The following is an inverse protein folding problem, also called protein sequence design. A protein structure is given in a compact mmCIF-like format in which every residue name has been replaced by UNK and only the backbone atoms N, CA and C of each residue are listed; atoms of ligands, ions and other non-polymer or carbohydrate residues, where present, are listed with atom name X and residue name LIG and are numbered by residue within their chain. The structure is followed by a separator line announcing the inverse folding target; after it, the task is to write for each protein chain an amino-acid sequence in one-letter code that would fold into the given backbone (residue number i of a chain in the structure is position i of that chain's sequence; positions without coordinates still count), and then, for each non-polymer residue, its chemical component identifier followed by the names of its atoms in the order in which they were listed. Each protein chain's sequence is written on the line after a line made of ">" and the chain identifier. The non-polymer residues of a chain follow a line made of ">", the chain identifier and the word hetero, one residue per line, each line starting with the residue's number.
data_IF_825526658758
#
_entry.id   IF_825526658758
#
_cell.length_a   1.000
_cell.length_b   1.000
_cell.length_c   1.000
_cell.angle_alpha   90.00
_cell.angle_beta   90.00
_cell.angle_gamma   90.00
#
_symmetry.space_group_name_H-M   'P 1'
#
loop_
_entity.id
_entity.type
_entity.pdbx_description
1 polymer ?
#
# COMPACT_ATOMS: atom_id res chain seq x y z
N UNK A 1 -10.22 1.43 9.13
CA UNK A 1 -10.84 0.29 9.83
C UNK A 1 -11.87 -0.56 8.81
N UNK A 2 -11.43 -1.79 8.43
CA UNK A 2 -12.05 -2.72 7.72
C UNK A 2 -13.17 -3.76 8.00
N UNK A 3 -14.53 -3.03 8.05
CA UNK A 3 -15.79 -3.57 8.56
C UNK A 3 -15.95 -4.91 7.62
N UNK A 4 -15.80 -5.80 8.29
CA UNK A 4 -15.70 -7.66 7.07
C UNK A 4 -17.00 -8.39 7.83
N UNK A 5 -17.74 -8.60 6.77
CA UNK A 5 -18.92 -9.38 6.83
C UNK A 5 -18.72 -10.80 5.97
N UNK A 6 -19.28 -12.03 6.81
CA UNK A 6 -19.25 -12.97 5.63
C UNK A 6 -20.50 -13.11 5.45
N UNK A 7 -21.11 -13.78 4.08
CA UNK A 7 -22.50 -13.58 3.80
C UNK A 7 -22.47 -15.13 2.59
N UNK A 8 -23.88 -15.91 2.90
CA UNK A 8 -23.82 -16.64 1.23
C UNK A 8 -23.41 -16.36 0.02
N UNK A 9 -23.63 -15.30 -0.02
CA UNK A 9 -23.33 -14.33 -1.51
C UNK A 9 -23.90 -12.64 -1.24
N UNK A 10 -23.45 -11.92 -2.10
CA UNK A 10 -23.74 -10.47 -2.45
C UNK A 10 -25.05 -9.71 -2.22
N UNK A 11 -25.64 -9.31 -1.30
CA UNK A 11 -27.07 -8.97 -1.47
C UNK A 11 -27.38 -8.20 -2.53
N UNK A 12 -28.45 -8.34 -3.27
CA UNK A 12 -29.23 -7.89 -4.51
C UNK A 12 -29.83 -6.01 -3.75
N UNK A 13 -29.83 -5.04 -4.36
CA UNK A 13 -30.62 -3.94 -4.26
C UNK A 13 -32.16 -4.34 -3.59
N UNK A 14 -32.08 -3.80 -2.38
CA UNK A 14 -33.79 -3.73 -1.94
C UNK A 14 -33.53 -5.22 -1.05
N UNK A 15 -32.56 -6.11 -0.84
CA UNK A 15 -32.82 -7.41 0.25
C UNK A 15 -31.82 -7.12 1.30
N UNK A 16 -32.33 -7.93 2.25
CA UNK A 16 -31.78 -7.95 3.81
C UNK A 16 -31.23 -10.18 3.46
N UNK A 17 -30.27 -10.10 3.88
CA UNK A 17 -29.21 -11.21 4.07
C UNK A 17 -28.74 -11.08 5.11
N UNK A 18 -29.36 -12.70 6.35
CA UNK A 18 -28.62 -13.22 7.37
C UNK A 18 -26.98 -13.25 6.74
N UNK A 19 -25.78 -12.48 7.77
CA UNK A 19 -24.74 -12.56 7.92
C UNK A 19 -24.18 -13.54 8.77
N UNK A 20 -22.84 -14.33 8.35
CA UNK A 20 -22.60 -15.31 9.21
C UNK A 20 -21.55 -14.79 10.72
N UNK A 21 -20.44 -13.99 9.63
CA UNK A 21 -19.68 -13.57 10.84
C UNK A 21 -19.44 -12.21 10.42
N UNK A 22 -19.28 -11.41 11.50
CA UNK A 22 -18.57 -9.79 11.59
C UNK A 22 -17.16 -9.56 11.98
N UNK A 23 -16.69 -8.81 11.29
CA UNK A 23 -15.71 -8.28 12.62
C UNK A 23 -14.71 -7.12 11.72
N UNK A 24 -13.67 -6.75 12.89
CA UNK A 24 -13.46 -5.56 12.37
C UNK A 24 -11.81 -5.46 12.46
N UNK A 25 -11.26 -5.08 11.23
CA UNK A 25 -9.59 -5.45 11.18
C UNK A 25 -9.14 -3.95 11.02
N UNK A 26 -8.42 -3.36 11.73
CA UNK A 26 -7.34 -2.50 11.15
C UNK A 26 -6.80 -2.66 10.03
N UNK A 27 -6.82 -1.71 9.32
CA UNK A 27 -6.91 -1.39 7.77
C UNK A 27 -6.21 -0.17 7.27
N UNK A 28 -6.33 -0.35 5.64
CA UNK A 28 -5.50 0.99 5.25
C UNK A 28 -4.20 0.87 4.43
N UNK A 29 -4.12 1.38 3.15
CA UNK A 29 -3.13 0.79 2.89
C UNK A 29 -1.81 1.69 3.09
N UNK A 30 -1.98 2.86 3.79
CA UNK A 30 -0.59 3.60 4.11
C UNK A 30 -0.11 2.80 5.45
N UNK A 31 -1.53 2.43 6.50
CA UNK A 31 -0.99 1.92 7.83
C UNK A 31 -0.72 0.27 7.22
N UNK A 32 -0.88 -0.35 6.88
CA UNK A 32 -0.29 -1.39 6.45
C UNK A 32 0.93 -1.78 5.97
N UNK A 33 1.34 -0.71 4.40
CA UNK A 33 2.87 -0.56 4.46
C UNK A 33 3.80 0.19 5.40
N UNK A 34 3.14 1.09 6.64
CA UNK A 34 3.54 1.33 7.76
C UNK A 34 4.17 0.35 9.03
N UNK A 35 3.07 -0.80 8.70
CA UNK A 35 3.56 -1.69 9.96
C UNK A 35 4.24 -3.10 8.80
N UNK A 36 4.62 -3.17 8.02
CA UNK A 36 5.08 -3.82 7.32
C UNK A 36 6.42 -3.27 7.17
N UNK A 37 7.11 -2.35 7.11
CA UNK A 37 8.05 -1.20 7.10
C UNK A 37 8.65 -1.69 8.46
N UNK A 38 8.43 -1.10 9.74
CA UNK A 38 8.71 -1.65 11.08
C UNK A 38 8.44 -3.21 11.53
N UNK A 39 7.99 -4.05 10.93
CA UNK A 39 8.15 -5.33 11.42
C UNK A 39 9.53 -6.13 10.66
N UNK A 40 9.50 -4.84 9.41
CA UNK A 40 10.70 -5.86 8.65
C UNK A 40 12.28 -5.27 8.99
N UNK A 41 12.36 -4.10 9.94
CA UNK A 41 13.76 -3.54 10.69
C UNK A 41 13.79 -1.99 10.38
N UNK A 42 12.74 -1.26 9.23
CA UNK A 42 12.90 0.10 9.35
C UNK A 42 12.09 1.00 10.68
N UNK A 43 12.98 2.19 10.94
CA UNK A 43 12.15 3.35 11.65
C UNK A 43 11.26 3.86 10.84
N UNK A 44 9.92 3.97 11.30
CA UNK A 44 8.69 3.98 10.85
C UNK A 44 8.05 5.80 11.15
N UNK A 45 7.54 6.59 10.86
CA UNK A 45 7.07 7.68 10.77
C UNK A 45 5.46 7.49 10.41
N UNK A 46 4.51 7.66 10.79
CA UNK A 46 3.09 7.68 10.16
C UNK A 46 2.81 9.16 10.73
N UNK A 47 2.26 9.78 8.71
CA UNK A 47 1.24 11.07 8.58
C UNK A 47 0.41 10.66 8.04
N UNK A 48 -0.85 11.12 8.94
CA UNK A 48 -2.36 11.24 8.43
C UNK A 48 -3.28 11.83 9.69
N UNK A 49 -4.68 11.24 9.55
CA UNK A 49 -5.19 11.59 10.36
C UNK A 49 -6.48 10.36 10.76
N UNK A 50 -6.92 10.33 11.97
CA UNK A 50 -7.68 9.59 12.44
C UNK A 50 -9.08 10.44 12.87
N UNK A 51 -10.10 9.82 13.41
CA UNK A 51 -11.46 10.67 13.65
C UNK A 51 -11.32 10.57 15.42
N UNK A 52 -12.17 11.20 16.33
CA UNK A 52 -12.24 11.24 17.79
C UNK A 52 -12.85 10.05 17.90
N UNK A 53 -13.03 9.14 17.05
CA UNK A 53 -13.48 8.09 17.53
C UNK A 53 -13.14 6.36 17.83
N UNK A 54 -13.85 5.83 18.73
CA UNK A 54 -13.07 4.14 19.13
C UNK A 54 -12.15 3.48 18.23
N UNK A 55 -12.57 3.91 16.95
CA UNK A 55 -11.92 3.37 15.63
C UNK A 55 -10.48 4.51 15.41
N UNK A 56 -10.70 5.51 15.86
CA UNK A 56 -8.96 6.56 15.43
C UNK A 56 -8.34 5.90 16.96
N UNK A 57 -8.71 5.82 18.19
CA UNK A 57 -8.18 5.13 19.38
C UNK A 57 -7.52 4.13 18.95
N UNK A 58 -8.61 3.00 18.47
CA UNK A 58 -7.89 1.64 18.84
C UNK A 58 -6.89 1.49 17.29
N UNK A 59 -6.95 2.43 16.39
CA UNK A 59 -5.60 2.68 14.93
C UNK A 59 -4.40 3.08 15.50
N UNK A 60 -4.69 4.39 15.84
CA UNK A 60 -3.38 4.99 17.16
C UNK A 60 -2.82 4.30 17.70
N UNK A 61 -3.40 3.57 18.76
CA UNK A 61 -2.47 2.38 19.49
C UNK A 61 -2.11 1.46 19.09
N UNK A 62 -2.76 0.73 17.85
CA UNK A 62 -2.68 -0.74 16.85
C UNK A 62 -0.55 -0.06 16.62
N UNK A 63 -1.08 1.39 15.68
CA UNK A 63 0.37 1.79 15.31
C UNK A 63 1.78 1.71 16.51
N UNK A 64 1.29 2.28 17.19
CA UNK A 64 1.91 2.75 18.60
C UNK A 64 3.20 1.59 19.09
N UNK A 65 1.86 0.64 19.08
CA UNK A 65 2.25 -0.85 20.02
C UNK A 65 3.45 -1.77 18.64
N UNK A 66 3.12 -1.14 17.29
CA UNK A 66 4.31 -1.80 16.44
C UNK A 66 5.58 -1.37 16.23
N UNK A 67 5.60 -0.24 17.23
CA UNK A 67 7.09 0.81 17.26
C UNK A 67 6.77 1.88 16.30
N UNK A 68 5.51 2.39 15.54
CA UNK A 68 5.64 3.51 14.97
C UNK A 68 5.84 4.66 15.32
N UNK A 69 6.04 5.60 15.24
CA UNK A 69 5.80 6.66 15.36
C UNK A 69 4.41 7.57 14.78
N UNK A 70 3.67 8.14 15.77
CA UNK A 70 2.28 8.43 15.89
C UNK A 70 2.39 10.22 15.50
N UNK A 71 3.48 10.79 16.19
CA UNK A 71 3.26 12.37 16.40
C UNK A 71 2.88 13.07 15.26
N UNK A 72 2.68 13.07 14.37
CA UNK A 72 2.01 13.43 13.12
C UNK A 72 0.82 12.71 12.29
N UNK A 73 0.18 11.45 13.43
CA UNK A 73 -1.43 11.34 13.18
C UNK A 73 -1.97 12.05 13.84
N UNK A 74 -2.63 13.10 13.50
CA UNK A 74 -3.80 13.94 13.98
C UNK A 74 -4.98 13.30 14.28
N UNK A 75 -5.73 13.92 15.25
CA UNK A 75 -6.82 13.25 16.04
C UNK A 75 -7.87 14.68 14.98
N UNK A 76 -8.54 14.14 14.60
CA UNK A 76 -9.64 15.06 13.85
C UNK A 76 -11.59 15.04 14.40
N UNK A 77 -12.00 16.19 14.29
CA UNK A 77 -13.57 15.40 14.82
C UNK A 77 -14.30 15.04 13.43
N UNK A 78 -15.28 14.14 13.91
CA UNK A 78 -15.97 12.75 12.99
C UNK A 78 -15.11 11.39 13.08
N UNK A 79 -16.15 10.71 12.05
CA UNK A 79 -14.90 9.29 12.22
C UNK A 79 -14.21 8.65 11.13
N UNK A 80 -13.53 8.15 11.86
CA UNK A 80 -11.83 7.69 11.34
C UNK A 80 -12.67 6.68 9.83
N UNK A 81 -11.85 6.75 8.76
CA UNK A 81 -11.51 6.09 7.45
C UNK A 81 -12.47 4.75 7.72
N UNK A 82 -13.21 4.25 6.85
CA UNK A 82 -13.86 2.74 7.01
C UNK A 82 -13.66 1.79 5.90
N UNK A 83 -13.36 0.78 5.70
CA UNK A 83 -14.06 -0.20 4.45
C UNK A 83 -15.06 -0.98 4.74
N UNK A 84 -16.48 -0.82 3.93
CA UNK A 84 -17.61 -1.85 4.11
C UNK A 84 -17.08 -3.23 3.52
N UNK A 85 -16.72 -4.21 3.47
CA UNK A 85 -16.16 -5.57 2.76
C UNK A 85 -17.60 -6.19 3.30
N UNK A 86 -18.15 -6.86 2.26
CA UNK A 86 -18.67 -7.98 2.11
C UNK A 86 -18.17 -9.18 1.12
N UNK A 87 -17.54 -10.74 2.31
CA UNK A 87 -17.72 -11.54 1.30
C UNK A 87 -18.25 -12.66 1.63
N UNK A 88 -18.32 -12.95 0.28
CA UNK A 88 -19.17 -14.31 0.26
C UNK A 88 -18.58 -15.49 -0.55
N UNK A 89 -19.26 -16.63 -0.44
CA UNK A 89 -18.69 -18.44 0.01
C UNK A 89 -18.09 -18.48 -1.22
N UNK A 90 -17.88 -17.82 -2.53
CA UNK A 90 -17.08 -17.89 -3.48
C UNK A 90 -15.77 -17.24 -3.96
N UNK A 91 -15.79 -15.99 -2.30
CA UNK A 91 -14.32 -15.58 -2.01
C UNK A 91 -14.12 -14.40 -2.81
N UNK A 92 -15.66 -13.95 -3.72
CA UNK A 92 -16.10 -12.92 -4.08
C UNK A 92 -16.37 -11.87 -3.32
N UNK A 93 -15.66 -10.48 -3.28
CA UNK A 93 -15.74 -9.27 -2.36
C UNK A 93 -16.73 -7.89 -2.84
N UNK A 94 -17.18 -7.10 -1.78
CA UNK A 94 -17.73 -5.81 -2.48
C UNK A 94 -17.18 -5.36 -1.62
N UNK A 95 -16.44 -3.98 -1.79
CA UNK A 95 -16.09 -3.10 -0.87
C UNK A 95 -16.49 -2.08 -1.18
N UNK A 96 -16.87 -0.66 -0.60
CA UNK A 96 -17.18 0.28 -0.19
C UNK A 96 -16.47 1.23 0.73
N UNK A 97 -15.82 2.39 0.31
CA UNK A 97 -14.82 3.34 1.24
C UNK A 97 -15.15 4.54 1.56
N UNK A 98 -15.45 4.85 3.09
CA UNK A 98 -16.00 6.09 3.48
C UNK A 98 -14.48 6.68 3.89
N UNK A 99 -14.13 7.90 3.35
CA UNK A 99 -12.32 8.09 3.69
C UNK A 99 -12.36 8.92 4.55
N UNK A 100 -13.66 9.20 5.44
CA UNK A 100 -13.70 9.87 6.85
C UNK A 100 -12.30 10.90 7.22
N UNK A 101 -11.48 10.85 8.21
CA UNK A 101 -10.61 11.28 8.82
C UNK A 101 -9.22 11.51 7.77
N UNK A 102 -9.48 10.52 6.85
CA UNK A 102 -8.38 10.43 5.86
C UNK A 102 -8.63 11.61 4.97
N UNK A 103 -9.81 12.07 5.09
CA UNK A 103 -9.91 13.36 3.94
C UNK A 103 -9.59 14.86 4.28
N UNK A 104 -9.37 14.59 5.73
CA UNK A 104 -8.58 16.18 6.22
C UNK A 104 -7.00 16.32 6.33
N UNK A 105 -6.43 15.08 5.48
CA UNK A 105 -5.35 15.22 5.55
C UNK A 105 -4.84 16.31 4.72
N UNK A 106 -4.56 17.49 4.26
CA UNK A 106 -4.83 18.63 3.57
C UNK A 106 -3.10 18.67 3.59
N UNK A 107 -2.88 19.91 2.47
CA UNK A 107 -1.51 20.03 2.31
C UNK A 107 -0.95 20.76 3.18
N UNK A 108 -1.67 21.61 3.79
CA UNK A 108 -1.04 22.18 5.35
C UNK A 108 -1.05 21.52 6.79
N UNK A 109 -1.49 20.94 6.82
CA UNK A 109 -1.35 19.83 7.84
C UNK A 109 0.06 18.80 7.26
N UNK A 110 0.28 18.93 6.02
CA UNK A 110 1.37 18.05 6.10
C UNK A 110 2.60 18.85 6.40
N UNK A 111 2.36 20.18 5.92
CA UNK A 111 3.07 21.48 6.20
C UNK A 111 4.18 21.55 7.52
N UNK A 112 2.64 21.12 7.96
CA UNK A 112 3.30 21.55 9.79
C UNK A 112 3.81 20.62 10.24
N UNK A 113 3.73 19.51 9.86
CA UNK A 113 4.82 18.51 10.32
C UNK A 113 5.88 17.88 9.36
N UNK A 114 6.23 18.55 8.57
CA UNK A 114 7.93 18.77 7.79
C UNK A 114 8.91 18.25 7.91
N UNK A 115 9.11 18.61 9.16
CA UNK A 115 10.35 17.59 10.21
C UNK A 115 10.00 16.44 9.99
N UNK A 116 8.92 15.61 9.68
CA UNK A 116 8.96 14.71 9.82
C UNK A 116 9.59 14.10 8.41
N UNK A 117 9.22 14.57 7.28
CA UNK A 117 9.73 14.54 5.74
C UNK A 117 10.97 14.93 5.66
N UNK A 118 11.33 15.97 6.59
CA UNK A 118 12.83 16.28 6.38
C UNK A 118 13.84 14.91 6.88
N UNK A 119 13.28 14.29 7.95
CA UNK A 119 14.32 13.22 8.69
C UNK A 119 13.95 11.92 7.85
N UNK A 120 13.08 11.96 6.93
CA UNK A 120 13.27 10.28 6.59
C UNK A 120 14.10 10.23 5.30
N UNK A 121 14.51 8.79 5.04
CA UNK A 121 15.02 8.63 3.99
C UNK A 121 14.24 8.20 2.59
N UNK A 122 12.96 7.26 2.84
CA UNK A 122 12.19 7.03 2.25
C UNK A 122 11.23 7.58 2.65
N UNK A 123 9.99 8.32 1.50
CA UNK A 123 8.94 8.71 1.72
C UNK A 123 7.80 7.84 0.73
N UNK A 124 6.88 7.13 1.14
CA UNK A 124 5.51 6.27 0.96
C UNK A 124 4.55 6.96 0.76
N UNK A 125 3.95 6.51 -0.19
CA UNK A 125 2.74 7.59 -1.14
C UNK A 125 1.60 6.53 -1.15
N UNK A 126 0.14 6.74 -0.64
CA UNK A 126 -0.64 5.84 -1.73
C UNK A 126 -2.05 6.67 -2.01
N UNK A 127 -2.90 6.36 -2.47
CA UNK A 127 -3.90 7.52 -3.01
C UNK A 127 -4.98 6.91 -2.17
N UNK A 128 -5.26 7.18 -1.15
CA UNK A 128 -6.68 7.06 0.18
C UNK A 128 -6.28 8.23 0.76
N UNK A 129 -5.70 9.37 0.35
CA UNK A 129 -5.55 10.54 0.92
C UNK A 129 -6.19 11.46 -0.12
N UNK A 130 -6.19 13.09 0.21
CA UNK A 130 -6.58 13.68 -1.05
C UNK A 130 -5.79 13.93 -1.57
N UNK A 131 -5.77 13.65 -2.99
CA UNK A 131 -4.96 13.65 -4.32
C UNK A 131 -4.30 14.92 -4.27
N UNK A 132 -4.29 16.58 -3.41
CA UNK A 132 -4.00 17.28 -3.37
C UNK A 132 -2.60 17.45 -2.67
N UNK A 133 -3.02 16.93 -1.39
CA UNK A 133 -2.10 16.27 -0.22
C UNK A 133 -0.86 15.27 -1.03
N UNK A 134 -1.24 14.57 -1.76
CA UNK A 134 0.02 13.24 -2.02
C UNK A 134 0.65 14.29 -2.95
N UNK A 135 -0.10 14.71 -4.41
CA UNK A 135 0.56 15.94 -5.09
C UNK A 135 1.70 16.69 -4.21
N UNK A 136 1.11 18.00 -3.16
CA UNK A 136 2.14 18.06 -2.26
C UNK A 136 3.29 17.09 -1.74
N UNK A 137 3.00 16.40 -1.32
CA UNK A 137 3.88 15.43 -0.25
C UNK A 137 5.18 14.81 -1.53
N UNK A 138 4.76 14.76 -2.83
CA UNK A 138 5.23 14.06 -3.85
C UNK A 138 6.31 15.37 -4.37
N UNK A 139 6.07 16.40 -4.45
CA UNK A 139 6.99 17.53 -4.66
C UNK A 139 8.09 17.88 -3.62
N UNK A 140 7.17 17.58 -2.37
CA UNK A 140 8.13 18.68 -1.44
C UNK A 140 9.28 17.33 -0.96
N UNK A 141 8.87 15.84 -1.13
CA UNK A 141 9.74 14.71 -0.90
C UNK A 141 11.21 14.80 -1.56
N UNK A 142 10.77 15.11 -3.24
CA UNK A 142 11.70 15.61 -4.24
C UNK A 142 12.27 16.43 -3.85
N UNK A 143 12.16 17.86 -3.45
CA UNK A 143 12.73 18.78 -3.15
C UNK A 143 13.76 18.82 -1.98
N UNK A 144 13.00 18.14 -1.58
CA UNK A 144 14.13 17.09 -0.17
C UNK A 144 15.19 16.14 -0.55
N UNK A 145 15.52 16.18 -1.99
CA UNK A 145 15.87 15.11 -2.58
C UNK A 145 16.15 12.91 -1.69
N UNK A 146 14.76 13.40 -1.21
CA UNK A 146 14.48 11.88 -0.30
C UNK A 146 13.93 10.95 -1.87
N UNK A 147 14.12 9.13 -1.43
CA UNK A 147 13.78 8.12 -2.07
C UNK A 147 12.43 8.22 -2.08
N UNK A 148 11.45 8.59 -3.28
CA UNK A 148 9.79 8.68 -3.75
C UNK A 148 9.62 7.36 -3.81
N UNK A 149 8.22 6.69 -3.37
CA UNK A 149 7.91 5.14 -3.54
C UNK A 149 6.28 6.10 -3.81
N UNK A 150 5.61 5.78 -4.77
CA UNK A 150 4.10 5.44 -4.76
C UNK A 150 3.56 4.36 -5.45
N UNK A 151 2.50 4.06 -4.12
CA UNK A 151 1.67 3.11 -4.58
C UNK A 151 0.76 3.37 -5.05
N UNK A 152 0.09 2.84 -6.22
CA UNK A 152 -0.53 4.33 -6.54
C UNK A 152 -2.48 3.73 -6.48
N UNK A 153 -2.67 3.07 -5.24
CA UNK A 153 -4.00 2.16 -5.00
C UNK A 153 -4.63 2.90 -4.20
N UNK A 154 -5.51 2.92 -4.11
CA UNK A 154 -6.76 2.48 -5.86
C UNK A 154 -6.60 3.80 -6.34
N UNK A 155 -5.78 2.83 -7.76
CA UNK A 155 -5.86 3.94 -8.83
C UNK A 155 -7.14 4.23 -9.91
N UNK A 156 -8.19 5.01 -9.97
CA UNK A 156 -9.33 5.26 -10.63
C UNK A 156 -9.24 6.16 -11.91
N UNK A 157 -7.98 6.56 -12.19
CA UNK A 157 -7.62 7.42 -13.19
C UNK A 157 -5.92 7.48 -12.90
N UNK A 158 -5.64 7.82 -14.54
CA UNK A 158 -4.24 9.02 -14.44
C UNK A 158 -4.23 9.44 -13.56
N UNK A 159 -2.57 9.78 -13.40
CA UNK A 159 -1.92 10.48 -12.21
C UNK A 159 -2.01 11.55 -13.23
N UNK A 160 -1.62 13.27 -12.36
CA UNK A 160 -1.49 14.36 -13.05
C UNK A 160 0.03 14.60 -13.16
N UNK A 161 0.22 14.77 -14.64
CA UNK A 161 1.93 14.27 -15.18
C UNK A 161 2.93 15.03 -14.58
N UNK A 162 2.74 16.00 -13.43
CA UNK A 162 3.36 16.51 -13.30
C UNK A 162 4.24 16.18 -11.77
N UNK A 163 3.34 14.38 -11.50
CA UNK A 163 3.70 13.64 -10.07
C UNK A 163 4.73 12.56 -10.96
N UNK A 164 4.49 12.37 -12.12
CA UNK A 164 5.77 11.26 -12.26
C UNK A 164 6.89 11.52 -12.38
N UNK A 165 7.95 12.88 -12.26
CA UNK A 165 8.61 13.27 -12.37
C UNK A 165 9.55 13.34 -11.11
N UNK A 166 8.36 13.23 -9.85
CA UNK A 166 8.40 13.31 -8.33
C UNK A 166 8.89 11.89 -8.10
N UNK A 167 8.21 10.87 -8.60
CA UNK A 167 8.76 9.41 -8.02
C UNK A 167 9.49 8.52 -8.76
N UNK A 168 10.74 7.57 -7.63
CA UNK A 168 11.53 7.24 -8.29
C UNK A 168 11.31 5.69 -8.26
N UNK A 169 10.34 5.77 -7.66
CA UNK A 169 9.77 4.32 -7.62
C UNK A 169 8.33 4.54 -8.06
N UNK A 170 7.22 3.81 -8.77
CA UNK A 170 5.83 3.54 -8.84
C UNK A 170 5.47 2.27 -9.18
N UNK A 171 4.60 1.79 -7.78
CA UNK A 171 4.51 0.22 -7.77
C UNK A 171 3.08 0.09 -7.48
N UNK A 172 2.51 -0.38 -9.11
CA UNK A 172 1.06 -0.42 -9.31
C UNK A 172 0.57 -2.09 -9.20
N UNK A 173 -0.07 -2.62 -9.06
CA UNK A 173 -0.76 -3.97 -9.56
C UNK A 173 -0.77 -3.88 -10.38
N UNK A 174 -1.63 -5.20 -11.11
CA UNK A 174 -2.23 -5.54 -12.87
C UNK A 174 -3.45 -4.01 -13.06
N UNK A 175 -4.27 -4.11 -12.31
CA UNK A 175 -5.34 -3.54 -12.51
C UNK A 175 -5.23 -1.69 -12.28
N UNK A 176 -4.08 -1.44 -11.21
CA UNK A 176 -3.61 -0.22 -11.40
C UNK A 176 -2.92 0.34 -12.56
N UNK A 177 -1.83 -0.52 -13.01
CA UNK A 177 -1.30 -0.03 -13.99
C UNK A 177 -1.49 0.06 -15.20
N UNK A 178 -2.98 -1.38 -15.57
CA UNK A 178 -3.36 -0.91 -16.72
C UNK A 178 -4.49 0.72 -16.47
N UNK A 179 -4.92 0.65 -15.43
CA UNK A 179 -5.85 2.48 -15.37
C UNK A 179 -4.94 3.53 -15.89
N UNK A 180 -3.33 3.30 -15.32
CA UNK A 180 -2.54 4.56 -15.11
C UNK A 180 -1.58 4.67 -16.88
N UNK A 181 -2.12 3.05 -17.24
CA UNK A 181 -1.28 3.46 -18.96
C UNK A 181 -2.21 3.30 -19.58
N UNK A 182 -3.46 3.06 -19.32
CA UNK A 182 -4.69 2.82 -20.46
C UNK A 182 -4.56 1.67 -21.48
N UNK A 183 -3.53 0.92 -20.71
CA UNK A 183 -3.15 -0.27 -21.81
C UNK A 183 -3.50 -1.78 -20.70
N UNK A 184 -4.47 -2.41 -21.34
CA UNK A 184 -4.52 -3.97 -20.81
C UNK A 184 -3.07 -4.17 -20.17
N UNK A 185 -3.08 -5.04 -18.95
CA UNK A 185 -2.45 -5.87 -18.29
C UNK A 185 -2.63 -7.15 -17.77
N UNK A 186 -2.62 -8.49 -18.51
CA UNK A 186 -3.11 -9.35 -18.24
C UNK A 186 -1.54 -10.44 -18.57
N UNK A 187 -0.51 -9.88 -18.83
CA UNK A 187 0.68 -11.08 -18.89
C UNK A 187 1.52 -10.27 -19.00
N UNK A 188 2.94 -11.22 -19.06
CA UNK A 188 3.85 -10.69 -19.21
C UNK A 188 4.68 -9.51 -19.70
N UNK A 189 4.29 -9.45 -21.14
CA UNK A 189 4.31 -8.54 -22.34
C UNK A 189 3.48 -7.31 -22.38
N UNK A 190 2.15 -7.40 -21.83
CA UNK A 190 1.45 -6.73 -21.48
C UNK A 190 2.10 -5.30 -20.13
N UNK A 191 2.10 -6.22 -19.19
CA UNK A 191 2.51 -5.69 -17.93
C UNK A 191 3.95 -5.14 -18.48
N UNK A 192 5.16 -5.58 -19.05
CA UNK A 192 6.53 -4.62 -19.52
C UNK A 192 6.00 -3.44 -20.80
N UNK A 193 5.01 -3.38 -21.20
CA UNK A 193 4.40 -2.24 -22.20
C UNK A 193 3.62 -1.31 -21.30
N UNK A 194 2.88 -1.60 -20.18
CA UNK A 194 2.34 -0.95 -19.39
C UNK A 194 3.34 -0.13 -18.83
N UNK A 195 4.87 -0.64 -17.91
CA UNK A 195 5.46 -0.19 -17.64
C UNK A 195 6.65 0.63 -18.18
N UNK A 196 6.68 0.51 -19.41
CA UNK A 196 7.16 1.76 -20.52
C UNK A 196 6.63 2.74 -21.04
N UNK A 197 4.92 2.65 -21.10
CA UNK A 197 4.65 3.61 -21.23
C UNK A 197 4.87 4.90 -19.85
N UNK A 198 4.77 4.20 -18.71
CA UNK A 198 5.12 4.84 -16.92
C UNK A 198 6.33 5.25 -17.69
N UNK A 199 7.14 4.78 -17.03
CA UNK A 199 8.64 5.29 -17.40
C UNK A 199 8.79 6.36 -18.55
N UNK A 200 8.22 6.19 -19.57
CA UNK A 200 7.88 6.91 -21.08
C UNK A 200 7.01 8.55 -20.28
N UNK A 201 6.30 8.19 -19.23
CA UNK A 201 5.69 9.12 -18.43
C UNK A 201 6.40 10.03 -17.87
N UNK A 202 7.98 9.55 -17.11
CA UNK A 202 8.07 10.39 -16.54
C UNK A 202 8.48 9.53 -15.06
N UNK A 203 7.43 8.84 -14.52
CA UNK A 203 8.35 7.79 -13.62
C UNK A 203 10.04 7.40 -13.73
N UNK A 204 10.61 7.39 -12.61
CA UNK A 204 12.01 7.33 -12.33
C UNK A 204 12.13 5.53 -12.93
N UNK A 205 11.77 4.59 -11.61
CA UNK A 205 11.31 2.87 -12.27
C UNK A 205 9.52 2.78 -12.07
N UNK A 206 9.79 1.49 -12.28
CA UNK A 206 8.28 0.90 -12.08
C UNK A 206 8.13 -0.78 -11.86
N UNK A 207 7.56 -0.90 -10.70
CA UNK A 207 7.56 -2.58 -10.48
C UNK A 207 5.96 -2.84 -10.91
N UNK A 208 5.62 -3.44 -11.18
CA UNK A 208 4.60 -3.93 -11.96
C UNK A 208 4.05 -5.32 -11.14
N UNK A 209 3.39 -5.53 -9.92
CA UNK A 209 3.29 -6.68 -9.31
C UNK A 209 1.83 -7.08 -10.52
N UNK A 210 2.22 -8.83 -10.12
CA UNK A 210 1.39 -9.63 -10.73
C UNK A 210 1.00 -10.29 -10.29
N UNK A 211 0.86 -10.67 -8.84
CA UNK A 211 0.32 -11.57 -8.07
C UNK A 211 1.24 -12.91 -8.15
N UNK A 212 0.38 -14.17 -8.61
CA UNK A 212 0.73 -15.71 -8.62
C UNK A 212 2.02 -15.67 -9.79
N UNK A 213 1.94 -14.58 -10.79
CA UNK A 213 3.33 -14.30 -11.61
C UNK A 213 4.17 -13.83 -11.26
N UNK A 214 4.64 -12.89 -9.87
CA UNK A 214 5.81 -12.15 -9.42
C UNK A 214 5.86 -10.83 -9.98
N UNK A 215 6.60 -10.45 -10.69
CA UNK A 215 6.48 -9.07 -10.86
C UNK A 215 7.45 -8.38 -12.09
N UNK A 216 7.26 -7.10 -12.97
CA UNK A 216 7.72 -6.85 -13.81
C UNK A 216 8.56 -5.69 -13.06
N UNK A 217 9.85 -5.82 -13.05
CA UNK A 217 10.45 -4.45 -12.60
C UNK A 217 11.26 -3.64 -14.21
N UNK A 218 11.05 -2.37 -14.35
CA UNK A 218 11.67 -1.43 -15.22
C UNK A 218 12.79 -0.28 -15.20
N UNK A 219 13.63 0.00 -15.34
CA UNK A 219 14.40 0.85 -15.13
C UNK A 219 14.66 1.39 -16.48
N UNK A 220 14.48 2.89 -16.71
CA UNK A 220 14.96 3.03 -17.86
C UNK A 220 14.46 2.09 -19.37
N UNK A 221 15.20 1.45 -19.85
CA UNK A 221 15.04 0.72 -21.41
C UNK A 221 15.31 -0.49 -21.21
N UNK A 222 15.47 -0.68 -19.62
CA UNK A 222 15.52 -2.42 -18.88
C UNK A 222 14.52 -2.89 -18.22
N UNK A 223 14.14 -4.22 -18.65
CA UNK A 223 13.10 -4.95 -17.86
C UNK A 223 13.38 -6.39 -17.73
N UNK A 224 13.19 -6.69 -16.50
CA UNK A 224 13.73 -7.79 -15.62
C UNK A 224 12.10 -8.55 -14.89
N UNK A 225 11.87 -9.75 -14.77
CA UNK A 225 10.88 -10.42 -14.35
C UNK A 225 11.21 -11.05 -12.87
N UNK A 226 11.04 -10.53 -11.76
CA UNK A 226 11.21 -11.49 -10.64
C UNK A 226 9.82 -12.67 -10.68
N UNK A 227 10.13 -13.80 -11.01
CA UNK A 227 8.87 -14.88 -10.90
C UNK A 227 8.43 -14.91 -9.09
N UNK A 228 7.41 -14.94 -8.84
CA UNK A 228 6.93 -15.41 -7.42
C UNK A 228 7.65 -16.43 -6.52
N UNK A 229 7.32 -16.12 -6.05
CA UNK A 229 8.16 -17.50 -4.50
C UNK A 229 7.32 -18.50 -4.51
N UNK A 230 7.09 -19.53 -4.40
CA UNK A 230 5.91 -20.67 -4.66
C UNK A 230 5.56 -20.84 -3.09
N UNK A 231 4.74 -20.93 -2.44
CA UNK A 231 3.69 -20.96 -1.52
C UNK A 231 2.06 -21.56 -1.51
N UNK A 232 1.72 -22.19 -0.68
CA UNK A 232 0.50 -21.93 -0.50
C UNK A 232 -0.33 -21.08 0.37
N UNK A 233 -1.14 -19.87 -1.04
CA UNK A 233 -1.53 -19.52 0.02
C UNK A 233 -3.09 -19.33 0.52
N UNK A 234 -3.45 -18.58 1.56
CA UNK A 234 -4.27 -18.31 2.21
C UNK A 234 -5.34 -16.80 2.34
N UNK A 235 -4.39 -16.09 1.90
CA UNK A 235 -5.28 -14.56 1.82
C UNK A 235 -4.11 -14.08 1.49
N UNK A 236 -4.74 -13.02 0.14
CA UNK A 236 -3.52 -12.04 -0.45
C UNK A 236 -4.10 -10.84 0.01
N UNK A 237 -4.79 -10.95 1.46
CA UNK A 237 -4.76 -9.29 1.67
C UNK A 237 -3.77 -8.87 2.03
N UNK A 238 -3.61 -7.23 1.83
CA UNK A 238 -2.25 -6.72 1.97
C UNK A 238 -0.58 -7.09 1.66
N UNK A 239 -0.91 -8.14 0.30
CA UNK A 239 0.42 -8.52 0.23
C UNK A 239 1.20 -7.70 -0.61
N UNK A 240 0.42 -6.68 -1.24
CA UNK A 240 0.93 -5.63 -1.81
C UNK A 240 1.90 -4.24 -1.20
N UNK A 241 0.68 -4.05 0.22
CA UNK A 241 1.42 -3.35 1.31
C UNK A 241 2.97 -3.76 1.91
N UNK A 242 2.37 -5.29 1.96
CA UNK A 242 3.80 -5.84 2.55
C UNK A 242 4.90 -6.18 1.67
N UNK A 243 4.76 -6.17 0.62
CA UNK A 243 5.99 -6.08 -0.62
C UNK A 243 6.42 -4.71 -0.72
N UNK A 244 5.51 -3.48 -0.42
CA UNK A 244 6.10 -2.15 -0.63
C UNK A 244 6.47 -1.69 0.75
N UNK A 245 6.08 -2.11 1.70
CA UNK A 245 6.79 -2.10 3.31
C UNK A 245 8.07 -2.49 3.28
N UNK A 246 8.09 -3.34 3.22
CA UNK A 246 9.42 -4.80 3.09
C UNK A 246 10.48 -4.21 1.66
N UNK A 247 10.04 -3.40 0.50
CA UNK A 247 11.06 -3.03 -0.58
C UNK A 247 11.85 -1.50 0.39
N UNK A 248 10.74 -0.90 0.84
CA UNK A 248 11.17 0.37 1.47
C UNK A 248 11.94 0.34 2.45
N UNK A 249 11.67 -0.74 3.67
CA UNK A 249 12.87 -1.04 4.55
C UNK A 249 13.59 -1.54 4.07
N UNK A 250 14.98 -2.32 3.26
CA UNK A 250 15.18 -2.90 2.41
C UNK A 250 16.05 -1.96 1.59
N UNK A 251 15.41 -0.80 1.11
CA UNK A 251 16.19 0.72 0.74
C UNK A 251 16.67 1.48 1.87
N UNK A 252 15.83 1.70 2.65
CA UNK A 252 16.21 2.43 3.80
C UNK A 252 17.38 1.97 4.58
N UNK A 253 17.55 0.54 4.31
CA UNK A 253 19.31 -0.16 4.73
C UNK A 253 20.05 -0.25 3.95
N UNK A 254 19.92 0.13 3.04
CA UNK A 254 20.92 0.39 1.89
C UNK A 254 21.25 -0.35 1.23
N UNK A 255 20.40 -1.39 0.66
CA UNK A 255 20.62 -2.73 -0.06
C UNK A 255 19.96 -2.24 -1.38
N UNK A 256 20.70 -3.03 -2.29
CA UNK A 256 20.72 -3.10 -3.67
C UNK A 256 19.14 -3.45 -3.97
N UNK A 257 18.95 -2.37 -4.91
CA UNK A 257 17.23 -2.42 -5.50
C UNK A 257 16.93 -3.82 -5.73
N UNK A 258 17.59 -4.76 -6.50
CA UNK A 258 17.34 -6.22 -6.63
C UNK A 258 17.63 -6.90 -5.05
N UNK A 259 18.11 -6.81 -3.79
CA UNK A 259 17.81 -7.26 -3.01
C UNK A 259 16.40 -6.80 -2.15
N UNK A 260 16.46 -5.47 -2.59
CA UNK A 260 15.10 -5.03 -1.77
C UNK A 260 13.92 -5.63 -2.29
N UNK A 261 14.03 -5.67 -3.65
CA UNK A 261 12.49 -6.77 -4.74
C UNK A 261 12.86 -8.02 -4.30
N UNK A 262 13.83 -8.43 -4.20
CA UNK A 262 13.88 -9.93 -3.44
C UNK A 262 13.28 -10.19 -1.90
N UNK A 263 13.67 -8.98 -1.55
CA UNK A 263 13.00 -8.92 0.34
C UNK A 263 11.80 -8.78 0.35
N UNK A 264 11.44 -7.87 -0.07
CA UNK A 264 9.77 -7.51 -0.16
C UNK A 264 9.02 -8.73 -1.12
N UNK A 265 9.34 -9.46 -1.85
CA UNK A 265 8.89 -10.36 -2.46
C UNK A 265 8.60 -12.21 -1.43
N UNK A 266 9.81 -11.73 -0.72
CA UNK A 266 9.91 -12.93 0.57
C UNK A 266 9.05 -12.72 1.60
N UNK A 267 9.07 -11.17 1.91
CA UNK A 267 7.67 -10.57 3.04
C UNK A 267 6.60 -11.25 2.52
N UNK A 268 6.30 -10.27 1.35
CA UNK A 268 4.83 -10.53 1.06
C UNK A 268 4.19 -13.06 0.46
N UNK A 269 5.37 -12.91 0.33
CA UNK A 269 5.16 -14.87 -0.06
C UNK A 269 4.72 -15.41 1.24
N UNK A 270 5.76 -14.96 2.50
CA UNK A 270 5.14 -14.86 4.20
C UNK A 270 3.85 -14.89 4.19
N UNK A 271 3.58 -13.42 4.13
CA UNK A 271 2.29 -12.83 4.36
C UNK A 271 1.17 -13.25 3.76
N UNK A 272 0.63 -14.19 2.13
CA UNK A 272 -0.26 -14.48 1.73
C UNK A 272 -0.49 -15.79 2.41
N UNK A 273 0.94 -16.78 3.41
CA UNK A 273 0.21 -18.11 4.07
C UNK A 273 -0.36 -17.79 5.17
N UNK A 274 -0.91 -16.49 5.67
CA UNK A 274 -1.78 -16.60 6.39
C UNK A 274 -3.09 -15.50 6.27
N UNK A 275 -3.82 -15.75 6.96
CA UNK A 275 -5.51 -14.68 7.23
C UNK A 275 -5.20 -13.33 7.45
N UNK A 276 -6.11 -12.23 6.94
CA UNK A 276 -6.30 -10.90 7.50
C UNK A 276 -5.00 -9.80 6.93
N UNK A 277 -5.19 -8.80 7.25
CA UNK A 277 -4.52 -7.55 6.42
C UNK A 277 -3.02 -7.66 7.20
N UNK A 278 -3.16 -6.62 8.57
CA UNK A 278 -2.00 -6.17 9.34
C UNK A 278 -1.60 -8.20 10.11
N UNK A 279 -2.63 -8.31 10.70
CA UNK A 279 -2.23 -9.87 11.49
C UNK A 279 -1.36 -10.63 10.25
N UNK A 280 -1.21 -10.66 9.07
CA UNK A 280 -0.35 -11.41 8.11
C UNK A 280 1.16 -11.19 8.07
N UNK A 281 1.01 -9.94 8.41
CA UNK A 281 2.52 -9.63 8.18
C UNK A 281 3.18 -9.40 8.77
N UNK A 282 4.62 -10.12 8.30
CA UNK A 282 5.66 -11.45 8.70
C UNK A 282 6.54 -10.06 9.70
N UNK A 283 7.57 -10.54 10.75
CA UNK A 283 8.40 -9.94 10.85
C UNK A 283 9.75 -10.00 10.23
N UNK A 284 10.92 -9.61 10.28
CA UNK A 284 12.43 -10.14 9.99
C UNK A 284 12.93 -11.09 9.83
N UNK A 285 12.57 -11.75 11.45
CA UNK A 285 13.22 -12.64 11.67
C UNK A 285 12.36 -13.81 10.99
N UNK A 286 11.36 -13.82 10.59
CA UNK A 286 10.21 -14.75 9.99
C UNK A 286 10.66 -14.61 8.45
N UNK A 287 10.89 -13.97 7.89
CA UNK A 287 11.68 -13.45 6.40
C UNK A 287 12.53 -14.18 6.30
N UNK A 288 13.30 -13.89 7.40
CA UNK A 288 15.08 -14.43 7.62
C UNK A 288 14.84 -16.00 7.40
N UNK A 289 14.44 -16.28 7.91
CA UNK A 289 13.90 -17.99 8.50
C UNK A 289 13.34 -18.62 7.24
N UNK A 290 12.38 -17.88 6.04
CA UNK A 290 11.37 -18.62 5.13
C UNK A 290 12.76 -19.08 4.04
N UNK A 291 12.60 -20.19 3.68
CA UNK A 291 13.12 -20.71 2.86
C UNK A 291 12.50 -21.27 1.20
N UNK A 292 12.82 -20.45 0.50
CA UNK A 292 11.48 -20.63 -1.46
C UNK A 292 12.28 -22.04 -1.59
#
# INVERSE_FOLDING_TARGET
>A
MDLVTRAPRLPRGGETLIGESFSTIPGGKGANQAVAAARLGAQVSMVGCVGNDAYGEQLRNGLLAEGIDCQAVSVVEGASGVALIVVDDNSQNAIVIVAGANGALTAEVLDSVDEVLQSADVIICQLEVPDATVGHALKRARELGKIVILNPAPASRTLPADWYACIDYLIPNESEAAVLSELAVDSLETAEAAAAHLIAAGAGKVIVTLGAQGLMFANGTSFEHFPALRVKAVDTTAAGDTFVGGFAAALASGKSEVDAIRFGQAAAAVSVTRAGAQPSIPTLLEVQAFKS
#
